data_IF_718711166098
#
_entry.id   IF_718711166098
#
_cell.length_a   1.000
_cell.length_b   1.000
_cell.length_c   1.000
_cell.angle_alpha   90.00
_cell.angle_beta   90.00
_cell.angle_gamma   90.00
#
_symmetry.space_group_name_H-M   'P 1'
#
loop_
_entity.id
_entity.type
_entity.pdbx_description
1 polymer ?
#
# COMPACT_ATOMS: atom_id res chain seq x y z
N UNK A 1 10.55 53.87 -17.86
CA UNK A 1 9.53 52.84 -18.29
C UNK A 1 10.61 51.76 -17.81
N UNK A 2 10.69 50.97 -16.41
CA UNK A 2 11.27 50.17 -16.57
C UNK A 2 10.90 48.76 -16.97
N UNK A 3 11.67 47.91 -17.73
CA UNK A 3 11.29 46.96 -18.85
C UNK A 3 11.17 45.58 -17.34
N UNK A 4 10.21 45.55 -16.62
CA UNK A 4 9.80 43.82 -16.19
C UNK A 4 10.51 42.69 -16.84
N UNK A 5 11.59 42.40 -16.94
CA UNK A 5 12.05 40.74 -17.68
C UNK A 5 11.44 40.06 -16.98
N UNK A 6 10.32 38.93 -17.20
CA UNK A 6 10.11 37.79 -16.67
C UNK A 6 10.96 37.11 -16.68
N UNK A 7 11.49 36.72 -14.86
CA UNK A 7 12.34 35.68 -15.17
C UNK A 7 11.40 34.64 -15.61
N UNK A 8 11.86 33.90 -16.73
CA UNK A 8 11.54 32.49 -17.22
C UNK A 8 12.33 31.14 -16.75
N UNK A 9 12.74 31.23 -15.32
CA UNK A 9 13.34 30.28 -14.76
C UNK A 9 13.21 29.14 -15.71
N UNK A 10 13.83 28.59 -16.59
CA UNK A 10 13.56 27.03 -17.39
C UNK A 10 14.29 26.08 -16.51
N UNK A 11 14.06 25.81 -15.50
CA UNK A 11 13.66 24.40 -14.97
C UNK A 11 14.68 23.24 -15.91
N UNK A 12 15.59 23.04 -16.33
CA UNK A 12 15.84 22.37 -16.79
C UNK A 12 15.38 20.64 -16.49
N UNK A 13 14.59 19.91 -17.28
CA UNK A 13 14.20 18.89 -16.32
C UNK A 13 15.26 18.06 -16.27
N UNK A 14 15.43 17.83 -15.26
CA UNK A 14 16.64 17.35 -14.99
C UNK A 14 16.11 15.46 -14.82
N UNK A 15 15.83 14.79 -15.66
CA UNK A 15 15.39 13.32 -15.48
C UNK A 15 16.65 12.20 -15.25
N UNK A 16 16.94 12.52 -13.86
CA UNK A 16 17.75 11.94 -13.40
C UNK A 16 17.22 10.77 -12.38
N UNK A 17 16.95 9.70 -13.05
CA UNK A 17 15.94 8.65 -12.31
C UNK A 17 17.23 8.05 -11.68
N UNK A 18 18.15 8.36 -11.59
CA UNK A 18 19.39 8.02 -10.53
C UNK A 18 19.10 8.55 -9.13
N UNK A 19 18.29 9.76 -9.07
CA UNK A 19 17.52 10.60 -7.57
C UNK A 19 16.80 9.51 -7.15
N UNK A 20 15.90 8.99 -7.38
CA UNK A 20 14.64 7.58 -6.94
C UNK A 20 15.39 6.29 -7.14
N UNK A 21 16.38 6.33 -7.39
CA UNK A 21 17.32 4.79 -7.01
C UNK A 21 18.28 4.94 -5.79
N UNK A 22 18.33 6.21 -5.42
CA UNK A 22 18.99 6.75 -4.21
C UNK A 22 17.74 6.71 -2.81
N UNK A 23 16.82 6.36 -3.36
CA UNK A 23 15.60 6.65 -2.54
C UNK A 23 15.30 5.27 -1.79
N UNK A 24 15.96 4.21 -3.26
CA UNK A 24 15.10 3.12 -3.00
C UNK A 24 16.14 2.28 -2.06
N UNK A 25 17.54 2.92 -2.06
CA UNK A 25 18.14 3.10 -0.95
C UNK A 25 17.81 2.81 0.67
N UNK A 26 16.80 3.79 1.28
CA UNK A 26 15.97 4.13 2.20
C UNK A 26 15.26 3.13 2.43
N UNK A 27 14.75 1.80 1.91
CA UNK A 27 13.94 1.06 1.83
C UNK A 27 14.35 -0.22 2.10
N UNK A 28 15.87 -0.50 1.68
CA UNK A 28 16.61 -1.02 2.24
C UNK A 28 16.64 -2.06 3.41
N UNK A 29 16.79 -0.68 4.71
CA UNK A 29 16.67 -1.80 5.85
C UNK A 29 15.01 -2.62 5.73
N UNK A 30 14.23 -1.65 5.41
CA UNK A 30 12.51 -2.54 5.67
C UNK A 30 12.26 -3.46 4.51
N UNK A 31 12.97 -4.21 4.37
CA UNK A 31 12.86 -5.22 3.08
C UNK A 31 12.09 -6.25 4.00
N UNK A 32 12.41 -6.71 5.22
CA UNK A 32 10.86 -7.76 5.87
C UNK A 32 10.01 -7.29 5.74
N UNK A 33 9.14 -6.05 6.72
CA UNK A 33 8.20 -5.22 6.41
C UNK A 33 7.50 -4.98 5.09
N UNK A 34 8.35 -4.84 3.81
CA UNK A 34 8.18 -5.02 2.47
C UNK A 34 7.61 -6.13 2.03
N UNK A 35 8.17 -6.99 2.07
CA UNK A 35 7.61 -8.88 2.10
C UNK A 35 6.81 -8.85 2.99
N UNK A 36 6.34 -8.74 4.11
CA UNK A 36 5.49 -9.07 4.93
C UNK A 36 4.06 -8.14 4.17
N UNK A 37 4.11 -6.81 3.73
CA UNK A 37 3.53 -5.60 3.11
C UNK A 37 3.01 -6.22 1.69
N UNK A 38 3.97 -7.08 0.99
CA UNK A 38 3.86 -7.74 -0.10
C UNK A 38 3.00 -9.44 -0.11
N UNK A 39 3.36 -9.98 0.77
CA UNK A 39 2.38 -11.02 1.56
C UNK A 39 0.99 -10.90 1.82
N UNK A 40 0.95 -9.46 2.79
CA UNK A 40 -0.99 -9.71 2.60
C UNK A 40 -1.26 -9.04 1.64
N UNK A 41 -0.61 -7.97 0.48
CA UNK A 41 -1.38 -8.09 -0.80
C UNK A 41 -1.63 -9.02 -1.76
N UNK A 42 -0.94 -10.30 -1.68
CA UNK A 42 -1.34 -11.22 -2.14
C UNK A 42 -2.42 -11.95 -1.78
N UNK A 43 -2.41 -11.69 -0.35
CA UNK A 43 -2.90 -12.43 0.18
C UNK A 43 -4.81 -11.96 0.15
N UNK A 44 -4.81 -10.83 0.11
CA UNK A 44 -6.07 -9.32 0.13
C UNK A 44 -6.35 -9.61 -1.22
N UNK A 45 -5.35 -9.88 -2.33
CA UNK A 45 -6.17 -10.19 -3.89
C UNK A 45 -6.47 -11.08 -3.90
N UNK A 46 -6.03 -12.33 -3.42
CA UNK A 46 -6.49 -13.56 -3.82
C UNK A 46 -8.00 -13.59 -2.87
N UNK A 47 -8.36 -13.03 -1.44
CA UNK A 47 -9.45 -13.26 -1.08
C UNK A 47 -10.59 -12.51 -1.62
N UNK A 48 -10.35 -11.43 -2.80
CA UNK A 48 -10.75 -10.22 -3.22
C UNK A 48 -11.03 -11.12 -4.28
N UNK A 49 -10.94 -11.55 -4.84
CA UNK A 49 -11.22 -12.72 -6.20
C UNK A 49 -11.62 -13.86 -5.93
N UNK A 50 -11.46 -14.34 -4.69
CA UNK A 50 -12.22 -15.45 -4.45
C UNK A 50 -13.42 -14.97 -3.57
N UNK A 51 -13.84 -13.88 -2.95
CA UNK A 51 -14.73 -13.45 -2.51
C UNK A 51 -16.10 -13.48 -3.37
N UNK A 52 -15.96 -13.27 -4.87
CA UNK A 52 -16.99 -13.29 -5.90
C UNK A 52 -17.92 -14.68 -6.03
N UNK A 53 -16.79 -15.92 -6.02
CA UNK A 53 -16.97 -17.41 -5.77
C UNK A 53 -17.75 -17.41 -4.65
N UNK A 54 -17.46 -17.31 -3.78
CA UNK A 54 -18.06 -17.55 -2.06
C UNK A 54 -19.45 -17.11 -2.43
N UNK A 55 -19.57 -16.14 -2.30
CA UNK A 55 -20.90 -15.43 -2.65
C UNK A 55 -22.04 -16.20 -3.94
N UNK A 56 -21.12 -16.56 -4.60
CA UNK A 56 -22.10 -17.17 -5.74
C UNK A 56 -22.65 -18.19 -5.18
N UNK A 57 -21.74 -19.04 -4.47
CA UNK A 57 -21.52 -21.00 -3.80
C UNK A 57 -23.01 -20.50 -2.59
N UNK A 58 -22.99 -19.18 -2.43
CA UNK A 58 -23.91 -19.09 -0.72
C UNK A 58 -25.22 -18.56 -1.43
N UNK A 59 -25.30 -18.23 -2.58
CA UNK A 59 -26.63 -17.59 -3.14
C UNK A 59 -26.94 -19.11 -3.66
N UNK A 60 -26.23 -19.49 -4.96
CA UNK A 60 -26.52 -20.35 -5.27
C UNK A 60 -26.91 -21.67 -4.89
N UNK A 61 -26.33 -22.17 -3.67
CA UNK A 61 -26.71 -23.45 -2.67
C UNK A 61 -27.18 -23.42 -1.24
N UNK A 62 -26.85 -21.97 -0.58
CA UNK A 62 -27.74 -21.53 0.70
C UNK A 62 -28.64 -21.54 0.56
N UNK A 63 -29.78 -20.52 -0.34
CA UNK A 63 -30.89 -20.43 -0.82
C UNK A 63 -31.58 -20.97 -1.06
N UNK A 64 -31.13 -21.82 -2.45
CA UNK A 64 -31.84 -22.83 -2.96
C UNK A 64 -32.10 -23.90 -2.52
N UNK A 65 -31.37 -24.96 -1.83
CA UNK A 65 -31.43 -25.98 -0.84
C UNK A 65 -33.07 -26.00 -0.24
N UNK A 66 -33.36 -25.08 0.43
CA UNK A 66 -34.59 -25.13 1.32
C UNK A 66 -34.19 -25.61 2.62
N UNK A 67 -33.33 -25.90 3.01
CA UNK A 67 -32.75 -26.80 3.96
C UNK A 67 -31.35 -25.52 5.17
N UNK A 68 -32.45 -25.25 6.43
CA UNK A 68 -32.10 -24.29 7.18
C UNK A 68 -30.32 -24.56 7.58
N UNK A 69 -29.78 -26.10 7.52
CA UNK A 69 -28.27 -26.15 7.85
C UNK A 69 -27.72 -26.32 6.56
N UNK A 70 -27.88 -26.08 5.30
CA UNK A 70 -27.55 -25.50 4.23
C UNK A 70 -26.90 -24.26 3.86
N UNK A 71 -27.99 -23.58 4.57
CA UNK A 71 -27.75 -21.52 4.62
C UNK A 71 -26.90 -21.37 5.88
N UNK A 72 -26.38 -22.15 6.97
CA UNK A 72 -26.56 -21.89 8.09
C UNK A 72 -24.66 -22.20 7.38
N UNK A 73 -24.40 -23.10 7.13
CA UNK A 73 -22.78 -23.80 6.28
C UNK A 73 -22.36 -22.83 5.62
N UNK A 74 -23.09 -22.24 4.42
CA UNK A 74 -23.20 -21.56 3.81
C UNK A 74 -22.81 -19.83 4.50
N UNK A 75 -23.09 -19.24 5.15
CA UNK A 75 -23.37 -18.10 6.12
C UNK A 75 -21.93 -18.00 6.85
N UNK A 76 -21.93 -19.19 7.49
CA UNK A 76 -20.30 -19.72 7.97
C UNK A 76 -19.01 -19.84 7.17
N UNK A 77 -18.79 -20.17 6.09
CA UNK A 77 -18.37 -20.13 4.85
C UNK A 77 -17.73 -18.99 4.75
N UNK A 78 -18.88 -18.05 4.31
CA UNK A 78 -19.09 -16.60 3.83
C UNK A 78 -18.35 -15.71 4.86
N UNK A 79 -18.73 -15.76 6.30
CA UNK A 79 -18.74 -15.07 7.37
C UNK A 79 -16.72 -15.23 7.31
N UNK A 80 -16.50 -16.52 7.42
CA UNK A 80 -14.81 -16.92 7.50
C UNK A 80 -13.98 -16.68 6.65
N UNK A 81 -14.75 -15.99 5.28
CA UNK A 81 -13.99 -15.48 4.05
C UNK A 81 -14.07 -14.12 4.36
N UNK A 82 -15.08 -13.33 4.31
CA UNK A 82 -15.16 -11.78 4.79
C UNK A 82 -13.89 -11.44 6.10
N UNK A 83 -14.59 -12.48 6.98
CA UNK A 83 -12.93 -12.03 8.54
C UNK A 83 -11.58 -12.40 7.64
N UNK A 84 -11.43 -13.35 7.39
CA UNK A 84 -10.09 -13.41 6.17
C UNK A 84 -9.82 -12.16 5.38
N UNK A 85 -10.64 -11.61 4.69
CA UNK A 85 -10.23 -10.68 3.67
C UNK A 85 -10.10 -9.03 4.14
N UNK A 86 -11.53 -9.04 5.70
CA UNK A 86 -11.24 -7.98 6.46
C UNK A 86 -9.17 -7.83 6.95
N UNK A 87 -9.15 -9.13 7.48
CA UNK A 87 -7.85 -9.01 8.61
C UNK A 87 -6.62 -9.07 7.49
N UNK A 88 -6.78 -9.13 6.18
CA UNK A 88 -5.94 -9.51 5.11
C UNK A 88 -5.38 -7.72 4.68
N UNK A 89 -6.70 -6.87 4.72
CA UNK A 89 -6.66 -5.64 3.93
C UNK A 89 -6.03 -4.83 4.88
N UNK A 90 -6.47 -5.02 6.29
CA UNK A 90 -6.38 -4.11 7.64
C UNK A 90 -4.64 -4.64 7.81
N UNK A 91 -4.36 -5.66 7.46
CA UNK A 91 -2.72 -5.67 7.71
C UNK A 91 -1.99 -5.16 6.45
N UNK A 92 -2.35 -5.57 5.34
CA UNK A 92 -1.97 -4.56 4.21
C UNK A 92 -1.63 -3.23 4.28
N UNK A 93 -2.48 -2.63 4.49
CA UNK A 93 -3.07 -1.15 4.85
C UNK A 93 -2.14 -0.76 6.47
N UNK A 94 -1.93 -1.26 6.97
CA UNK A 94 -1.36 -0.83 8.62
C UNK A 94 0.34 -1.29 7.64
N UNK A 95 0.75 -1.91 7.18
CA UNK A 95 1.85 -2.40 6.96
C UNK A 95 2.46 -1.30 6.04
N UNK A 96 1.97 -0.66 4.91
CA UNK A 96 1.73 -0.05 3.93
C UNK A 96 2.01 1.45 4.76
N UNK A 97 0.95 1.72 5.67
CA UNK A 97 1.07 3.01 6.26
C UNK A 97 2.25 3.33 7.13
N UNK A 98 2.76 2.54 7.68
CA UNK A 98 4.14 2.15 9.01
C UNK A 98 5.41 2.13 8.35
N UNK A 99 4.90 1.63 6.65
CA UNK A 99 6.26 1.98 5.95
C UNK A 99 6.40 3.23 5.62
N UNK A 100 5.18 3.73 5.24
CA UNK A 100 5.42 5.14 4.80
C UNK A 100 5.96 6.18 5.83
N UNK A 101 5.74 5.86 6.87
CA UNK A 101 5.91 7.28 8.02
C UNK A 101 6.99 7.10 8.23
N UNK A 102 7.78 5.29 8.34
CA UNK A 102 9.43 5.19 8.78
C UNK A 102 9.89 5.80 7.30
N UNK A 103 9.80 5.41 6.12
CA UNK A 103 10.46 5.63 5.25
C UNK A 103 10.44 7.32 4.91
N UNK A 104 8.91 8.48 5.26
CA UNK A 104 9.13 9.62 5.46
C UNK A 104 10.49 10.23 6.28
N UNK A 105 10.28 9.72 7.46
CA UNK A 105 11.03 9.97 8.27
C UNK A 105 12.59 10.06 8.40
N UNK A 106 12.92 8.96 7.58
CA UNK A 106 14.46 8.90 7.13
C UNK A 106 14.82 9.97 6.24
N UNK A 107 14.04 9.92 4.94
CA UNK A 107 14.36 11.03 4.31
C UNK A 107 14.16 12.28 4.58
N UNK A 108 13.33 13.06 5.67
CA UNK A 108 13.20 14.27 6.43
C UNK A 108 14.25 14.66 7.25
N UNK A 109 15.65 13.76 7.73
CA UNK A 109 16.31 13.50 8.54
C UNK A 109 17.84 13.53 7.76
N UNK A 110 17.62 12.65 6.29
CA UNK A 110 18.88 13.06 5.50
C UNK A 110 18.77 14.64 4.92
N UNK A 111 17.87 14.94 4.29
CA UNK A 111 17.77 16.54 3.50
C UNK A 111 17.72 17.35 4.84
N UNK A 112 17.26 17.37 6.18
CA UNK A 112 18.04 18.02 6.96
C UNK A 112 19.02 18.17 7.36
N UNK A 113 20.17 17.02 7.23
CA UNK A 113 21.14 16.82 7.66
C UNK A 113 22.04 17.54 6.70
N UNK A 114 21.55 17.42 5.27
CA UNK A 114 22.21 17.84 4.25
C UNK A 114 22.24 19.47 3.72
N UNK A 115 20.76 19.98 4.24
CA UNK A 115 20.99 21.80 4.21
C UNK A 115 22.06 21.89 5.72
N UNK A 116 21.86 21.17 6.67
CA UNK A 116 22.84 22.00 7.91
C UNK A 116 24.39 21.74 7.17
N UNK A 117 24.58 20.57 6.05
CA UNK A 117 25.94 20.76 5.84
C UNK A 117 26.24 21.62 5.05
N UNK A 118 25.23 22.51 3.57
CA UNK A 118 25.45 23.28 3.05
C UNK A 118 25.55 24.67 3.54
N UNK A 119 25.18 25.33 4.80
CA UNK A 119 25.26 26.13 5.37
C UNK A 119 26.89 26.03 6.76
N UNK A 120 27.75 26.23 5.25
CA UNK A 120 28.75 27.28 6.57
C UNK A 120 28.32 28.94 6.12
N UNK A 121 28.50 29.01 7.97
CA UNK A 121 28.86 30.54 8.72
C UNK A 121 28.34 31.49 7.70
#
# INVERSE_FOLDING_TARGET
>A
MARNQPITEQRTTSRNLRVLTHLFGFLRPYRKNLAAALLALFIAAGALLGFGVVLQRVVDHGLSSGSGAELNQALLLFLLVVSVLSVAVAARVYLANWLGERVVADIRKAVFAQVLKLEPA
#
